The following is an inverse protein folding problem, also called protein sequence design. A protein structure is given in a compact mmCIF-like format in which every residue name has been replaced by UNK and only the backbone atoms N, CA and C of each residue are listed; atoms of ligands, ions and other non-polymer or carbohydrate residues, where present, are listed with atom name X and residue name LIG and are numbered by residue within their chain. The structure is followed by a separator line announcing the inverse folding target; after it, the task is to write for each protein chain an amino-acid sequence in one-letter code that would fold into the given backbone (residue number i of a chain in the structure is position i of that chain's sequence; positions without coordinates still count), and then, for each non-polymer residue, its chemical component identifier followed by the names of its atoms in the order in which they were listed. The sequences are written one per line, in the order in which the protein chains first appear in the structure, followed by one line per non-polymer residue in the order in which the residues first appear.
data_IF_477924903806
#
_entry.id   IF_477924903806
#
_cell.length_a   1.000
_cell.length_b   1.000
_cell.length_c   1.000
_cell.angle_alpha   90.00
_cell.angle_beta   90.00
_cell.angle_gamma   90.00
#
_symmetry.space_group_name_H-M   'P 1'
#
loop_
_entity.id
_entity.type
_entity.pdbx_description
1 polymer ?
#
# COMPACT_ATOMS: atom_id res chain seq x y z
N UNK A 1 -15.51 10.07 -15.59
CA UNK A 1 -15.45 9.65 -14.25
C UNK A 1 -16.25 8.34 -13.62
N UNK A 2 -17.29 8.11 -14.99
CA UNK A 2 -17.84 6.17 -14.13
C UNK A 2 -16.25 5.26 -14.23
N UNK A 3 -15.69 5.51 -13.70
CA UNK A 3 -14.52 4.24 -13.42
C UNK A 3 -14.98 3.14 -12.59
N UNK A 4 -14.73 1.72 -12.70
CA UNK A 4 -14.80 1.02 -11.78
C UNK A 4 -13.63 1.26 -10.31
N UNK A 5 -13.91 0.78 -9.09
CA UNK A 5 -12.94 1.30 -8.11
C UNK A 5 -11.52 0.71 -8.54
N UNK A 6 -11.47 -0.54 -8.76
CA UNK A 6 -9.92 -1.73 -9.81
C UNK A 6 -9.59 -0.61 -10.64
N UNK A 7 -9.56 0.52 -11.09
CA UNK A 7 -9.07 1.48 -12.04
C UNK A 7 -8.43 2.05 -11.03
N UNK A 8 -7.86 2.54 -9.94
CA UNK A 8 -7.67 3.06 -9.02
C UNK A 8 -6.85 2.04 -8.42
N UNK A 9 -6.07 0.71 -9.18
CA UNK A 9 -5.21 0.06 -8.69
C UNK A 9 -4.69 -0.63 -7.34
N UNK A 10 -3.81 0.38 -6.79
CA UNK A 10 -3.43 0.58 -5.70
C UNK A 10 -3.99 0.60 -4.65
N UNK A 11 -5.35 1.53 -4.86
CA UNK A 11 -5.85 2.30 -4.00
C UNK A 11 -6.38 1.23 -3.01
N UNK A 12 -7.53 0.62 -3.60
CA UNK A 12 -8.36 -0.51 -3.33
C UNK A 12 -7.25 -1.79 -2.61
N UNK A 13 -6.25 -1.54 -3.19
CA UNK A 13 -5.15 -2.76 -2.49
C UNK A 13 -4.77 -2.54 -1.11
N UNK A 14 -4.36 -1.11 -0.56
CA UNK A 14 -3.94 -0.39 0.20
C UNK A 14 -4.90 -0.41 1.37
N UNK A 15 -6.31 0.07 0.75
CA UNK A 15 -7.10 -0.29 1.61
C UNK A 15 -7.67 -1.29 2.55
N UNK A 16 -7.35 -2.51 1.63
CA UNK A 16 -7.96 -3.54 2.04
C UNK A 16 -6.86 -4.14 3.00
N UNK A 17 -5.46 -4.35 2.55
CA UNK A 17 -4.59 -4.40 3.58
C UNK A 17 -4.56 -3.30 4.90
N UNK A 18 -4.78 -2.21 4.95
CA UNK A 18 -5.27 -1.83 5.88
C UNK A 18 -6.20 -2.09 6.80
N UNK A 19 -7.59 -2.65 6.07
CA UNK A 19 -8.57 -3.34 6.86
C UNK A 19 -7.94 -4.54 7.84
N UNK A 20 -7.37 -5.16 7.12
CA UNK A 20 -6.59 -6.32 7.63
C UNK A 20 -5.51 -6.35 8.75
N UNK A 21 -4.99 -5.82 8.59
CA UNK A 21 -4.41 -4.79 9.72
C UNK A 21 -4.98 -4.36 11.04
N UNK A 22 -5.95 -3.26 10.66
CA UNK A 22 -6.77 -3.14 11.62
C UNK A 22 -7.55 -4.52 12.56
N UNK A 23 -7.84 -5.13 11.67
CA UNK A 23 -8.29 -6.71 12.17
C UNK A 23 -7.85 -7.10 13.02
N UNK A 24 -6.20 -7.55 12.76
CA UNK A 24 -5.54 -8.47 13.21
C UNK A 24 -4.72 -7.94 14.44
N UNK A 25 -4.99 -6.37 14.80
CA UNK A 25 -4.42 -5.31 15.88
C UNK A 25 -5.99 -5.50 16.94
N UNK A 26 -6.70 -5.33 16.13
CA UNK A 26 -8.24 -5.34 16.77
C UNK A 26 -8.55 -6.71 17.78
N UNK A 27 -8.54 -8.30 16.96
CA UNK A 27 -8.38 -9.69 17.13
C UNK A 27 -7.44 -9.60 18.91
N UNK A 28 -8.44 -10.04 19.71
CA UNK A 28 -7.73 -10.65 21.44
C UNK A 28 -7.01 -11.91 21.06
N UNK A 29 -5.78 -11.68 21.28
CA UNK A 29 -5.02 -10.72 22.82
C UNK A 29 -4.92 -9.50 21.81
N UNK A 30 -5.02 -8.42 22.49
CA UNK A 30 -4.60 -7.59 21.29
C UNK A 30 -3.16 -7.07 22.06
N UNK A 31 -2.20 -6.69 20.76
CA UNK A 31 -0.93 -6.63 21.42
C UNK A 31 -0.55 -4.85 21.21
N UNK A 32 -0.59 -4.37 21.84
CA UNK A 32 -0.02 -2.95 21.71
C UNK A 32 1.43 -2.42 22.87
N UNK A 33 1.66 -1.50 22.49
CA UNK A 33 3.18 -1.11 23.45
C UNK A 33 3.19 -1.47 24.63
N UNK A 34 1.97 -1.17 25.82
CA UNK A 34 1.71 -1.54 26.89
C UNK A 34 1.51 -3.09 27.23
N UNK A 35 0.90 -3.63 26.39
CA UNK A 35 0.69 -5.01 26.53
C UNK A 35 2.33 -5.81 26.29
N UNK A 36 3.26 -5.29 24.95
CA UNK A 36 4.08 -5.67 25.43
C UNK A 36 5.40 -5.27 26.57
N UNK A 37 5.10 -4.15 27.25
CA UNK A 37 5.84 -3.86 28.45
C UNK A 37 5.63 -4.99 30.01
N UNK A 38 4.16 -4.96 29.72
CA UNK A 38 3.84 -5.81 30.93
C UNK A 38 3.90 -7.47 30.48
N UNK A 39 3.54 -7.90 29.62
CA UNK A 39 3.90 -9.66 29.00
C UNK A 39 5.38 -9.35 28.61
N UNK A 40 6.25 -8.95 27.61
CA UNK A 40 7.23 -9.20 27.65
C UNK A 40 7.20 -10.05 26.18
N UNK A 41 7.79 -11.35 26.32
CA UNK A 41 7.69 -12.28 25.18
C UNK A 41 6.72 -12.81 24.87
N UNK A 42 5.67 -13.16 25.89
CA UNK A 42 4.58 -13.53 25.66
C UNK A 42 3.75 -12.89 24.36
N UNK A 43 3.85 -11.47 24.56
CA UNK A 43 2.82 -10.84 23.55
C UNK A 43 3.83 -10.62 22.36
N UNK A 44 4.92 -11.19 22.10
CA UNK A 44 5.73 -11.18 21.12
C UNK A 44 5.17 -12.99 20.36
N UNK A 45 4.90 -13.68 21.42
CA UNK A 45 4.41 -14.57 20.53
C UNK A 45 2.96 -14.74 20.40
N UNK A 46 1.93 -14.55 21.15
CA UNK A 46 0.84 -13.94 20.53
C UNK A 46 0.46 -13.36 19.08
N UNK A 47 1.84 -12.35 19.14
CA UNK A 47 1.94 -11.41 17.22
C UNK A 47 2.28 -12.29 16.83
N UNK A 48 3.32 -13.24 16.39
CA UNK A 48 3.93 -14.45 15.86
C UNK A 48 2.70 -15.42 15.45
N UNK A 49 1.62 -15.96 16.82
CA UNK A 49 0.95 -16.55 15.91
C UNK A 49 -0.26 -16.17 15.18
N UNK A 50 -0.46 -14.98 15.55
CA UNK A 50 -1.45 -14.35 14.34
C UNK A 50 -0.54 -13.59 13.02
N UNK A 51 0.33 -13.41 13.11
CA UNK A 51 1.25 -13.56 11.75
C UNK A 51 1.39 -15.11 11.07
N UNK A 52 1.60 -16.12 11.82
CA UNK A 52 1.06 -17.18 11.11
C UNK A 52 0.17 -17.34 10.60
N UNK A 53 -0.84 -17.17 11.68
CA UNK A 53 -2.38 -17.47 11.52
C UNK A 53 -2.65 -16.21 10.23
N UNK A 54 -1.98 -15.81 10.01
CA UNK A 54 -2.33 -13.99 8.49
C UNK A 54 -1.47 -15.08 7.15
N UNK A 55 -0.62 -15.37 7.27
CA UNK A 55 0.57 -15.97 6.35
C UNK A 55 -0.28 -17.06 5.70
N UNK A 56 -1.16 -18.04 6.95
CA UNK A 56 -2.05 -19.04 6.26
C UNK A 56 -3.12 -18.70 5.59
N UNK A 57 -4.00 -17.98 6.07
CA UNK A 57 -4.81 -17.25 5.12
C UNK A 57 -4.73 -16.76 4.13
N UNK A 58 -3.17 -16.01 4.13
CA UNK A 58 -2.35 -15.68 2.33
C UNK A 58 -2.29 -17.05 1.64
N UNK A 59 -1.91 -17.89 2.18
CA UNK A 59 -1.12 -18.84 1.55
C UNK A 59 -2.59 -20.10 0.91
N UNK A 60 -3.53 -20.26 2.19
CA UNK A 60 -4.66 -20.31 1.47
C UNK A 60 -5.75 -19.63 0.59
N UNK A 61 -6.06 -18.29 0.62
CA UNK A 61 -6.32 -17.58 -0.85
C UNK A 61 -5.20 -17.88 -1.57
N UNK A 62 -4.09 -17.77 -1.76
CA UNK A 62 -3.53 -18.08 -2.69
C UNK A 62 -3.22 -19.71 -3.73
N UNK A 63 -3.40 -20.29 -2.88
CA UNK A 63 -3.55 -21.81 -3.31
C UNK A 63 -5.03 -22.19 -4.11
N UNK A 64 -6.14 -21.76 -3.50
CA UNK A 64 -7.33 -22.09 -4.16
C UNK A 64 -7.81 -20.83 -4.73
N UNK A 65 -7.22 -20.35 -5.95
CA UNK A 65 -7.99 -19.34 -6.67
C UNK A 65 -10.01 -19.58 -6.80
N UNK A 66 -10.75 -20.90 -6.48
CA UNK A 66 -12.12 -20.77 -6.30
C UNK A 66 -12.87 -20.00 -5.15
N UNK A 67 -11.61 -20.45 -3.90
CA UNK A 67 -11.90 -20.02 -2.71
C UNK A 67 -11.66 -18.45 -2.82
N UNK A 68 -10.53 -17.58 -3.54
CA UNK A 68 -10.36 -16.23 -3.78
C UNK A 68 -12.04 -15.63 -4.32
N UNK A 69 -12.08 -16.48 -5.34
CA UNK A 69 -13.05 -16.11 -5.96
C UNK A 69 -14.77 -15.84 -5.26
N UNK A 70 -14.77 -17.08 -4.65
CA UNK A 70 -15.71 -17.02 -3.52
C UNK A 70 -15.65 -15.73 -2.38
N UNK A 71 -14.73 -15.63 -1.85
CA UNK A 71 -14.81 -14.66 -1.16
C UNK A 71 -14.88 -13.11 -1.60
N UNK A 72 -14.33 -12.97 -2.56
CA UNK A 72 -13.91 -11.14 -3.44
C UNK A 72 -14.99 -10.87 -4.15
N UNK A 73 -15.43 -12.17 -5.03
CA UNK A 73 -17.23 -11.94 -5.43
C UNK A 73 -18.27 -12.43 -5.33
N UNK A 74 -19.03 -12.31 -3.73
CA UNK A 74 -19.91 -12.30 -3.18
C UNK A 74 -20.60 -11.03 -2.63
N UNK A 75 -21.85 -11.30 -3.12
CA UNK A 75 -22.26 -9.92 -2.40
C UNK A 75 -22.39 -9.67 -1.16
N UNK A 76 -21.91 -8.21 -0.68
CA UNK A 76 -22.47 -7.25 -0.99
C UNK A 76 -21.13 -6.34 -1.59
N UNK A 77 -19.90 -6.63 -1.35
CA UNK A 77 -19.01 -6.16 -1.81
C UNK A 77 -18.03 -6.27 -3.08
N UNK A 78 -18.73 -7.54 -4.42
CA UNK A 78 -18.33 -8.11 -5.30
C UNK A 78 -17.78 -6.69 -5.98
N UNK A 79 -18.57 -5.30 -6.14
CA UNK A 79 -18.68 -4.29 -7.48
C UNK A 79 -17.15 -3.25 -6.82
N UNK A 80 -16.22 -3.79 -5.11
CA UNK A 80 -15.11 -3.05 -4.87
C UNK A 80 -13.92 -4.00 -5.48
N UNK A 81 -14.04 -5.12 -5.95
CA UNK A 81 -12.93 -6.00 -6.53
C UNK A 81 -12.95 -6.53 -7.92
N UNK A 82 -13.61 -6.35 -8.71
CA UNK A 82 -14.48 -6.33 -9.64
C UNK A 82 -13.80 -5.10 -10.97
N UNK A 83 -14.12 -5.05 -12.29
CA UNK A 83 -13.59 -4.45 -13.08
C UNK A 83 -15.12 -4.28 -13.67
N UNK A 84 -15.16 -3.42 -15.02
CA UNK A 84 -16.57 -2.87 -15.72
C UNK A 84 -17.11 -4.26 -16.32
N UNK A 85 -16.25 -4.98 -16.56
CA UNK A 85 -16.51 -6.28 -17.67
C UNK A 85 -16.65 -7.52 -16.54
N UNK A 86 -16.54 -7.48 -15.26
CA UNK A 86 -17.03 -8.26 -14.51
C UNK A 86 -15.70 -9.63 -14.33
N UNK A 87 -14.60 -8.71 -14.46
CA UNK A 87 -13.71 -9.60 -14.12
C UNK A 87 -12.32 -9.18 -12.94
N UNK A 88 -11.96 -10.42 -12.26
CA UNK A 88 -11.30 -10.64 -10.69
C UNK A 88 -10.00 -10.50 -11.05
N UNK A 89 -9.47 -10.68 -12.17
CA UNK A 89 -8.17 -11.19 -12.83
C UNK A 89 -7.13 -10.45 -12.31
N UNK A 90 -7.54 -8.71 -12.33
CA UNK A 90 -6.73 -7.55 -12.15
C UNK A 90 -6.50 -7.53 -10.59
N UNK A 91 -7.40 -7.91 -9.77
CA UNK A 91 -7.47 -7.63 -8.13
C UNK A 91 -6.46 -8.75 -8.38
N UNK A 92 -6.71 -9.74 -8.41
CA UNK A 92 -5.95 -11.32 -8.24
C UNK A 92 -4.42 -11.01 -8.26
N UNK A 93 -4.27 -10.65 -9.86
CA UNK A 93 -2.76 -10.37 -10.06
C UNK A 93 -2.26 -9.10 -9.55
N UNK A 94 -2.74 -8.22 -8.69
CA UNK A 94 -2.21 -7.34 -7.71
C UNK A 94 -1.99 -7.64 -6.12
N UNK A 95 -3.18 -8.19 -5.70
CA UNK A 95 -3.38 -9.03 -4.28
C UNK A 95 -2.14 -10.37 -4.68
N UNK A 96 -1.83 -10.92 -5.26
CA UNK A 96 -0.80 -11.81 -5.58
C UNK A 96 0.70 -11.46 -5.48
N UNK A 97 0.40 -10.21 -5.97
CA UNK A 97 2.15 -9.70 -6.17
C UNK A 97 2.56 -8.87 -4.36
N UNK A 98 1.44 -8.30 -4.19
CA UNK A 98 1.83 -7.72 -2.59
C UNK A 98 1.33 -8.73 -1.21
N UNK A 99 1.39 -10.05 -1.83
CA UNK A 99 0.12 -11.11 -0.54
C UNK A 99 1.08 -11.01 0.66
N UNK A 100 2.64 -11.16 1.18
CA UNK A 100 3.60 -10.79 2.03
C UNK A 100 3.71 -9.64 2.73
N UNK A 101 3.88 -8.37 2.10
CA UNK A 101 4.34 -7.15 2.21
C UNK A 101 3.53 -6.70 3.49
N UNK A 102 2.46 -7.16 3.89
CA UNK A 102 1.89 -6.57 5.07
C UNK A 102 2.36 -7.32 6.48
N UNK A 103 2.66 -8.64 6.44
CA UNK A 103 3.30 -10.09 7.15
C UNK A 103 4.76 -8.85 7.37
N UNK A 104 5.54 -8.59 6.13
CA UNK A 104 6.41 -8.35 7.03
C UNK A 104 6.77 -6.47 7.38
N UNK A 105 5.79 -6.23 6.98
CA UNK A 105 5.53 -4.64 7.88
C UNK A 105 5.06 -4.99 8.85
N UNK A 106 4.37 -5.35 9.89
CA UNK A 106 3.95 -5.74 11.05
C UNK A 106 5.39 -6.89 11.38
N UNK A 107 5.69 -7.93 11.06
CA UNK A 107 7.30 -8.06 11.42
C UNK A 107 8.50 -7.15 11.93
N UNK A 108 8.54 -6.44 10.47
CA UNK A 108 9.24 -5.51 10.85
C UNK A 108 9.22 -4.48 12.19
N UNK A 109 7.79 -4.07 11.99
CA UNK A 109 7.64 -2.76 13.57
C UNK A 109 7.74 -3.92 14.95
N UNK A 110 7.08 -4.87 14.75
CA UNK A 110 7.08 -6.25 15.96
C UNK A 110 8.87 -6.23 16.51
N UNK A 111 9.56 -6.30 15.30
CA UNK A 111 10.79 -6.70 15.71
C UNK A 111 11.85 -5.23 16.06
N UNK A 112 11.53 -4.07 15.60
CA UNK A 112 12.01 -3.12 16.16
C UNK A 112 11.71 -2.54 17.17
N UNK A 113 10.41 -2.60 17.78
CA UNK A 113 9.76 -2.17 18.64
C UNK A 113 10.30 -3.52 20.04
N UNK A 114 10.86 -4.65 19.51
CA UNK A 114 12.07 -6.06 20.54
C UNK A 114 13.23 -5.32 20.64
N UNK A 115 14.28 -4.45 19.75
CA UNK A 115 15.08 -4.36 19.41
C UNK A 115 15.65 -3.07 20.29
N UNK A 116 14.43 -2.20 20.48
CA UNK A 116 14.55 -0.82 21.05
C UNK A 116 14.36 -1.03 22.36
N UNK A 117 14.17 -2.51 22.93
CA UNK A 117 13.85 -2.47 24.31
C UNK A 117 15.43 -3.63 24.77
N UNK A 118 16.49 -3.51 23.56
CA UNK A 118 17.58 -3.73 24.35
C UNK A 118 18.23 -2.91 24.15
N UNK A 119 19.18 -2.21 25.86
CA UNK A 119 19.47 -1.15 25.78
C UNK A 119 20.63 -1.04 25.11
N UNK A 120 21.05 -1.92 24.21
CA UNK A 120 22.46 -1.89 23.83
C UNK A 120 22.16 -2.15 21.80
N UNK A 121 21.98 -2.22 20.75
CA UNK A 121 21.59 -2.68 19.80
C UNK A 121 23.46 -2.50 18.93
N UNK A 122 23.60 -3.66 19.06
CA UNK A 122 25.31 -3.72 18.66
C UNK A 122 25.28 -3.03 17.19
N UNK A 123 26.09 -2.17 17.09
CA UNK A 123 26.80 -1.75 15.83
C UNK A 123 27.13 -2.21 14.86
N UNK A 124 26.73 -2.88 14.07
CA UNK A 124 27.69 -3.88 13.01
C UNK A 124 28.41 -3.08 12.39
N UNK A 125 29.60 -2.71 12.16
CA UNK A 125 30.35 -1.98 11.05
C UNK A 125 30.37 -2.82 9.68
N UNK A 126 29.74 -3.82 9.61
CA UNK A 126 29.42 -4.57 8.63
C UNK A 126 27.93 -4.56 8.04
N UNK A 127 27.16 -3.85 8.60
CA UNK A 127 25.44 -3.61 8.34
C UNK A 127 25.66 -2.93 7.24
N UNK A 128 26.39 -1.55 7.19
CA UNK A 128 26.41 -0.98 5.55
C UNK A 128 26.46 -1.67 4.34
N UNK A 129 27.71 -2.51 4.68
CA UNK A 129 27.73 -3.27 3.81
C UNK A 129 27.11 -4.38 3.03
N UNK A 130 26.63 -5.05 4.17
CA UNK A 130 25.50 -5.95 4.19
C UNK A 130 24.13 -5.06 3.65
N UNK A 131 24.02 -4.15 3.85
CA UNK A 131 23.00 -3.77 3.26
C UNK A 131 23.23 -2.97 1.44
N UNK A 132 24.47 -2.45 1.26
CA UNK A 132 24.54 -2.23 0.00
C UNK A 132 24.87 -3.59 -1.25
N UNK A 133 24.69 -4.76 -0.78
CA UNK A 133 24.86 -5.71 -1.46
C UNK A 133 23.60 -6.48 -1.37
N UNK A 134 22.97 -6.27 -0.22
CA UNK A 134 21.04 -6.59 -0.42
C UNK A 134 20.89 -5.92 -1.53
N UNK A 135 20.51 -4.69 -1.74
CA UNK A 135 19.91 -3.46 -2.32
C UNK A 135 20.86 -4.38 -3.94
N UNK A 136 21.86 -4.36 -4.06
CA UNK A 136 22.54 -4.71 -5.23
C UNK A 136 22.10 -5.99 -5.85
N UNK A 137 21.90 -6.86 -4.88
CA UNK A 137 21.63 -7.92 -4.92
C UNK A 137 20.32 -7.89 -5.72
N UNK A 138 19.23 -7.58 -5.13
CA UNK A 138 17.77 -7.27 -5.55
C UNK A 138 17.87 -6.51 -6.74
N UNK A 139 18.55 -5.69 -7.39
CA UNK A 139 18.56 -4.60 -8.37
C UNK A 139 18.99 -5.42 -9.29
N UNK A 140 20.28 -6.51 -9.13
CA UNK A 140 20.40 -7.35 -10.28
C UNK A 140 19.74 -8.31 -10.52
N UNK A 141 18.82 -9.07 -9.68
CA UNK A 141 17.88 -10.33 -9.43
C UNK A 141 16.95 -9.33 -10.70
N UNK A 142 16.10 -8.23 -10.20
CA UNK A 142 15.25 -7.89 -10.85
C UNK A 142 15.68 -7.16 -12.46
N UNK A 143 16.99 -6.93 -12.62
CA UNK A 143 17.25 -6.56 -13.80
C UNK A 143 17.81 -7.69 -14.81
N UNK A 144 18.32 -9.13 -13.99
CA UNK A 144 18.29 -10.46 -14.97
C UNK A 144 17.04 -11.02 -14.79
N UNK A 145 16.22 -10.60 -14.52
CA UNK A 145 14.45 -11.55 -14.63
C UNK A 145 14.36 -11.35 -16.00
N UNK A 146 13.93 -12.34 -16.74
CA UNK A 146 13.46 -12.51 -17.63
C UNK A 146 12.18 -12.92 -18.29
N UNK A 147 11.62 -13.14 -17.33
CA UNK A 147 9.65 -13.28 -17.45
C UNK A 147 9.56 -12.59 -16.10
N UNK A 148 8.08 -11.83 -16.53
CA UNK A 148 7.30 -10.77 -15.63
C UNK A 148 6.87 -11.39 -14.34
N UNK A 149 6.15 -12.46 -14.85
CA UNK A 149 5.47 -13.88 -13.76
C UNK A 149 6.56 -14.26 -12.89
N UNK A 150 7.85 -14.84 -13.31
CA UNK A 150 8.35 -15.61 -12.56
C UNK A 150 8.91 -14.16 -11.32
N UNK A 151 9.09 -13.23 -12.03
CA UNK A 151 9.74 -11.81 -11.46
C UNK A 151 8.95 -11.70 -9.96
N UNK A 152 7.53 -11.58 -10.52
CA UNK A 152 6.50 -11.16 -9.43
C UNK A 152 6.33 -12.18 -8.49
N UNK A 153 6.21 -13.48 -8.62
CA UNK A 153 6.36 -14.45 -7.76
C UNK A 153 7.92 -14.08 -6.90
N UNK A 154 8.48 -14.03 -7.59
CA UNK A 154 10.15 -14.04 -6.39
C UNK A 154 10.05 -12.75 -5.45
N UNK A 155 9.33 -11.44 -6.50
CA UNK A 155 9.46 -10.61 -5.47
C UNK A 155 8.98 -10.37 -4.14
N UNK A 156 7.39 -11.29 -4.55
CA UNK A 156 6.40 -11.54 -3.05
C UNK A 156 6.98 -11.98 -1.79
N UNK A 157 7.93 -12.63 -1.81
CA UNK A 157 8.41 -13.37 -1.18
C UNK A 157 10.11 -12.47 -0.37
N UNK A 158 10.75 -12.26 -1.32
CA UNK A 158 12.43 -11.33 -1.01
C UNK A 158 12.16 -9.78 -0.79
N UNK A 159 10.74 -9.52 -0.94
CA UNK A 159 10.58 -7.41 -1.65
C UNK A 159 10.81 -6.47 0.24
N UNK A 160 11.05 -7.59 1.36
CA UNK A 160 11.42 -7.35 2.27
C UNK A 160 13.00 -6.73 2.43
N UNK A 161 13.93 -7.28 1.31
CA UNK A 161 15.13 -7.32 1.72
C UNK A 161 15.48 -5.93 1.12
N UNK A 162 15.50 -5.60 0.06
CA UNK A 162 15.87 -4.23 -0.18
C UNK A 162 15.29 -3.37 0.93
N UNK A 163 13.92 -3.47 1.38
CA UNK A 163 13.51 -2.40 2.13
C UNK A 163 14.29 -2.33 3.44
N UNK A 164 14.53 -3.47 3.56
CA UNK A 164 15.31 -3.48 5.37
C UNK A 164 16.68 -3.10 4.84
N UNK A 165 17.34 -3.46 3.78
CA UNK A 165 18.49 -2.72 2.97
C UNK A 165 18.77 -1.64 2.88
N UNK A 166 17.86 -0.98 2.79
CA UNK A 166 17.19 0.93 2.62
C UNK A 166 17.55 1.28 3.70
N UNK A 167 16.89 1.08 4.61
CA UNK A 167 16.35 1.44 5.93
C UNK A 167 17.79 1.11 6.60
N UNK A 168 18.69 -0.09 6.73
CA UNK A 168 20.03 -0.33 7.78
C UNK A 168 20.92 0.93 6.54
N UNK A 169 21.22 1.24 5.87
CA UNK A 169 21.84 2.05 4.99
C UNK A 169 21.68 3.47 5.26
N UNK A 170 20.41 3.47 4.97
CA UNK A 170 20.14 5.25 5.83
C UNK A 170 20.25 5.67 6.88
N UNK A 171 20.57 4.37 7.51
CA UNK A 171 20.45 5.21 8.67
C UNK A 171 22.10 4.82 9.84
N UNK A 172 23.09 4.38 8.93
CA UNK A 172 23.76 3.93 9.13
C UNK A 172 25.38 4.95 9.39
N UNK A 173 24.76 6.10 8.79
CA UNK A 173 25.69 7.39 9.07
C UNK A 173 24.67 8.39 9.43
N UNK A 174 25.56 9.49 10.20
CA UNK A 174 24.48 10.80 10.42
C UNK A 174 24.46 11.29 8.90
N UNK A 175 25.82 11.74 8.31
CA UNK A 175 25.79 12.15 6.79
C UNK A 175 24.49 11.89 5.93
N UNK A 176 24.10 10.54 6.38
CA UNK A 176 23.42 9.80 5.36
C UNK A 176 22.06 10.00 5.88
N UNK A 177 21.60 10.09 7.23
CA UNK A 177 20.49 10.37 7.89
C UNK A 177 19.77 11.62 7.48
N UNK A 178 20.77 12.74 7.44
CA UNK A 178 20.69 13.84 7.73
C UNK A 178 20.20 14.44 6.12
N UNK A 179 21.02 14.03 5.09
CA UNK A 179 21.10 14.68 3.88
C UNK A 179 19.90 14.13 3.00
N UNK A 180 18.78 14.53 2.00
CA UNK A 180 17.76 14.01 1.40
C UNK A 180 17.64 15.03 0.20
N UNK A 181 16.53 14.62 -0.63
CA UNK A 181 16.19 15.57 -1.51
C UNK A 181 15.09 16.28 -0.95
N UNK A 182 14.57 17.72 -1.01
CA UNK A 182 13.20 18.21 -0.67
C UNK A 182 12.45 18.01 -1.53
N UNK A 183 12.89 17.95 -2.90
CA UNK A 183 12.03 17.60 -4.40
C UNK A 183 11.46 16.30 -4.18
N UNK A 184 12.12 15.36 -3.95
CA UNK A 184 11.34 13.98 -3.93
C UNK A 184 10.91 13.24 -2.90
N UNK A 185 11.49 13.98 -1.63
CA UNK A 185 10.47 14.16 -1.01
C UNK A 185 8.79 14.63 -0.45
N UNK A 186 8.91 15.92 -1.48
CA UNK A 186 7.77 16.98 -2.06
C UNK A 186 6.81 15.78 -2.36
N UNK A 187 7.40 15.13 -3.90
CA UNK A 187 6.57 14.03 -4.58
C UNK A 187 6.21 12.76 -3.91
N UNK A 188 6.94 12.32 -3.16
CA UNK A 188 6.37 11.38 -2.07
C UNK A 188 5.74 11.72 -1.26
N UNK A 189 5.11 13.01 -0.51
CA UNK A 189 3.96 13.26 0.33
C UNK A 189 3.31 13.43 -0.50
N UNK A 190 2.95 13.64 -2.00
CA UNK A 190 1.51 13.66 -2.74
C UNK A 190 1.43 12.50 -3.69
N UNK A 191 2.05 11.31 -3.05
CA UNK A 191 2.28 10.38 -3.89
C UNK A 191 1.05 9.41 -3.97
N UNK A 192 0.53 9.72 -3.12
CA UNK A 192 -1.43 9.08 -3.36
C UNK A 192 -2.13 9.88 -4.45
N UNK A 193 -2.31 11.33 -4.22
CA UNK A 193 -2.86 12.25 -5.10
C UNK A 193 -2.46 12.04 -6.50
N UNK A 194 -1.05 11.88 -6.60
CA UNK A 194 0.10 11.82 -7.64
C UNK A 194 -0.97 10.53 -8.63
N UNK A 195 -0.75 9.03 -7.96
CA UNK A 195 -1.26 8.18 -8.61
C UNK A 195 -2.96 8.19 -9.14
N UNK A 196 -3.59 8.70 -8.57
CA UNK A 196 -5.12 9.40 -8.33
C UNK A 196 -5.07 10.13 -9.76
N UNK A 197 -4.56 11.45 -9.60
CA UNK A 197 -4.30 12.16 -10.93
C UNK A 197 -4.02 11.36 -12.00
N UNK A 198 -3.81 10.88 -12.11
CA UNK A 198 -2.69 10.85 -13.56
C UNK A 198 -3.56 9.98 -14.48
N UNK A 199 -4.27 9.62 -14.10
CA UNK A 199 -5.51 8.83 -15.12
C UNK A 199 -6.57 9.77 -15.37
N UNK A 200 -6.81 11.25 -14.71
CA UNK A 200 -8.00 12.03 -14.98
C UNK A 200 -7.24 13.38 -15.70
N UNK A 201 -5.22 13.84 -15.08
CA UNK A 201 -5.08 14.63 -15.69
C UNK A 201 -3.74 14.79 -16.79
N UNK A 202 -2.90 13.53 -16.18
CA UNK A 202 -1.66 13.45 -17.34
C UNK A 202 -2.47 12.17 -18.38
N UNK A 203 -2.87 10.96 -18.21
CA UNK A 203 -3.30 10.21 -19.02
C UNK A 203 -5.06 10.42 -20.09
N UNK A 204 -4.90 10.11 -21.41
CA UNK A 204 -6.36 10.03 -21.95
C UNK A 204 -6.88 8.86 -22.55
N UNK A 205 -7.78 8.70 -22.88
CA UNK A 205 -7.91 7.23 -23.28
C UNK A 205 -8.06 6.53 -22.62
N UNK A 206 -8.56 6.26 -21.14
CA UNK A 206 -8.44 4.92 -20.30
C UNK A 206 -7.14 4.09 -20.15
N UNK A 207 -5.93 5.48 -20.09
CA UNK A 207 -4.66 4.87 -19.83
C UNK A 207 -4.01 4.54 -21.09
N UNK A 208 -4.64 4.47 -22.27
CA UNK A 208 -3.86 4.28 -23.86
C UNK A 208 -3.18 5.70 -23.85
N UNK A 209 -3.49 6.52 -23.59
CA UNK A 209 -2.79 8.21 -24.27
C UNK A 209 -1.85 8.72 -23.32
N UNK A 210 -1.62 9.94 -23.87
CA UNK A 210 -0.97 11.07 -22.92
C UNK A 210 -1.82 12.01 -23.35
N UNK A 211 -2.40 13.16 -22.42
CA UNK A 211 -2.62 14.29 -22.80
C UNK A 211 -1.68 15.07 -23.51
N UNK A 212 -2.26 15.51 -24.88
CA UNK A 212 -1.57 16.60 -25.59
C UNK A 212 -1.90 17.70 -25.68
N UNK A 213 -1.50 19.01 -25.40
CA UNK A 213 -1.86 20.23 -25.44
C UNK A 213 -1.05 20.61 -26.43
N UNK A 214 -0.16 20.35 -27.03
CA UNK A 214 0.76 21.12 -27.81
C UNK A 214 1.53 20.04 -28.65
N UNK A 215 0.66 19.49 -29.73
CA UNK A 215 0.72 18.57 -30.47
C UNK A 215 1.96 18.66 -31.35
N UNK A 216 2.73 19.89 -31.66
CA UNK A 216 4.13 19.75 -32.32
C UNK A 216 5.35 20.14 -31.72
N UNK A 217 5.25 20.06 -30.42
CA UNK A 217 6.66 19.72 -29.99
C UNK A 217 6.52 19.33 -28.10
N UNK A 218 6.85 17.29 -28.49
CA UNK A 218 6.69 16.83 -27.75
C UNK A 218 6.85 16.82 -26.45
N UNK A 219 8.44 17.27 -26.60
CA UNK A 219 9.31 18.12 -25.37
C UNK A 219 8.56 18.98 -24.58
N UNK A 220 8.38 19.94 -24.91
CA UNK A 220 7.48 20.86 -24.03
C UNK A 220 6.19 20.83 -24.02
N UNK A 221 5.68 20.10 -25.00
CA UNK A 221 4.07 19.30 -24.16
C UNK A 221 3.97 18.30 -22.70
N UNK A 222 5.10 17.22 -22.70
CA UNK A 222 5.41 16.55 -21.63
C UNK A 222 5.81 17.86 -20.42
N UNK A 223 6.80 18.54 -20.41
CA UNK A 223 6.97 19.57 -19.32
C UNK A 223 5.98 20.31 -18.97
N UNK A 224 5.15 20.92 -19.95
CA UNK A 224 3.62 21.41 -19.69
C UNK A 224 2.88 20.81 -18.64
N UNK A 225 2.06 19.50 -19.26
CA UNK A 225 1.62 18.60 -18.80
C UNK A 225 2.13 17.97 -17.40
N UNK A 226 3.19 17.75 -17.21
CA UNK A 226 3.62 17.42 -15.84
C UNK A 226 3.89 18.10 -15.05
N UNK A 227 4.01 19.58 -15.65
CA UNK A 227 3.89 21.09 -14.33
C UNK A 227 2.56 20.90 -13.38
N UNK A 228 1.26 20.66 -14.78
CA UNK A 228 -0.21 20.79 -15.15
C UNK A 228 -0.07 20.01 -13.89
N UNK A 229 0.45 18.71 -14.19
CA UNK A 229 -0.28 17.47 -13.21
C UNK A 229 0.27 17.97 -11.85
N UNK A 230 1.62 17.73 -11.43
CA UNK A 230 2.17 17.95 -10.03
C UNK A 230 1.35 19.03 -9.60
N UNK A 231 1.27 20.26 -10.13
CA UNK A 231 0.24 21.37 -9.34
C UNK A 231 -1.42 21.15 -8.80
N UNK A 232 -1.81 20.27 -10.13
CA UNK A 232 -3.22 19.67 -9.56
C UNK A 232 -2.99 18.65 -8.86
N UNK A 233 -2.30 17.97 -8.34
CA UNK A 233 -1.92 16.81 -7.66
C UNK A 233 -1.51 17.43 -6.20
N UNK A 234 -0.97 18.62 -6.07
CA UNK A 234 -0.62 18.89 -5.02
C UNK A 234 -1.94 20.25 -4.24
N UNK A 235 -2.70 20.96 -5.25
CA UNK A 235 -3.98 21.26 -4.62
C UNK A 235 -5.24 19.96 -4.14
N UNK A 236 -5.18 19.06 -4.65
CA UNK A 236 -5.84 17.95 -4.31
C UNK A 236 -5.25 17.19 -2.98
N UNK A 237 -4.30 17.48 -2.73
CA UNK A 237 -3.38 16.44 -1.38
C UNK A 237 -3.43 17.95 -0.77
N UNK A 238 -3.78 19.43 -0.79
CA UNK A 238 -4.01 20.23 0.19
C UNK A 238 -5.84 19.94 0.26
N UNK A 239 -6.12 19.86 -0.46
CA UNK A 239 -7.85 19.42 0.11
C UNK A 239 -8.04 18.42 0.85
N UNK A 240 -7.52 17.51 0.32
CA UNK A 240 -7.49 15.95 1.03
C UNK A 240 -7.15 16.45 2.40
N UNK A 241 -5.98 16.67 2.77
CA UNK A 241 -6.08 17.93 4.35
C UNK A 241 -6.89 18.62 4.88
N UNK A 242 -7.72 19.27 4.29
CA UNK A 242 -8.41 20.07 5.06
C UNK A 242 -9.60 19.39 5.28
N UNK A 243 -9.84 18.78 4.10
CA UNK A 243 -11.82 18.04 4.19
C UNK A 243 -11.39 16.47 5.08
N UNK A 244 -10.47 15.78 4.98
CA UNK A 244 -10.35 14.72 5.87
C UNK A 244 -10.80 14.98 7.41
N UNK A 245 -10.50 15.58 8.22
CA UNK A 245 -10.96 15.97 9.76
C UNK A 245 -12.70 16.22 9.54
N UNK A 246 -13.14 16.45 8.46
CA UNK A 246 -14.53 16.58 8.55
C UNK A 246 -15.59 15.53 8.03
N UNK A 247 -14.78 14.55 7.14
CA UNK A 247 -15.31 13.06 6.86
C UNK A 247 -14.47 12.26 8.05
N UNK A 248 -13.23 12.35 8.43
CA UNK A 248 -13.31 11.44 9.54
C UNK A 248 -12.57 11.88 11.08
N UNK A 249 -13.41 12.90 11.66
CA UNK A 249 -13.33 13.31 12.69
C UNK A 249 -12.92 12.61 14.17
N UNK A 250 -12.09 13.56 14.67
CA UNK A 250 -11.35 12.54 16.17
C UNK A 250 -12.73 11.84 16.98
N UNK A 251 -13.86 11.99 17.07
CA UNK A 251 -15.04 11.41 18.01
C UNK A 251 -15.76 10.23 16.78
N UNK A 252 -15.48 9.01 17.60
CA UNK A 252 -15.82 7.96 16.71
C UNK A 252 -17.64 8.07 16.40
N UNK A 253 -18.37 8.69 17.59
CA UNK A 253 -19.91 9.19 17.35
C UNK A 253 -19.89 9.60 15.93
N UNK A 254 -18.87 10.49 15.82
CA UNK A 254 -19.31 11.33 14.60
C UNK A 254 -18.96 10.81 13.36
N UNK A 255 -17.69 9.97 13.22
CA UNK A 255 -17.38 9.04 12.50
C UNK A 255 -18.61 8.17 12.13
N UNK A 256 -18.90 7.42 13.05
CA UNK A 256 -19.84 6.39 13.01
C UNK A 256 -21.12 7.13 12.03
N UNK A 257 -21.81 8.34 12.30
CA UNK A 257 -22.68 9.15 12.14
C UNK A 257 -22.51 9.83 10.69
N UNK A 258 -21.40 9.90 10.41
CA UNK A 258 -20.67 10.38 8.51
C UNK A 258 -20.55 8.86 7.86
N UNK A 259 -19.92 7.80 8.35
CA UNK A 259 -20.24 6.19 7.95
C UNK A 259 -21.73 5.89 7.61
N UNK A 260 -22.81 5.97 8.24
CA UNK A 260 -24.06 5.89 8.53
C UNK A 260 -24.52 6.92 7.17
N UNK A 261 -24.77 8.17 7.10
CA UNK A 261 -24.76 8.50 6.31
C UNK A 261 -23.95 8.96 4.72
N UNK A 262 -22.95 8.56 4.64
CA UNK A 262 -22.18 8.20 3.49
C UNK A 262 -23.19 6.51 2.87
N UNK A 263 -23.12 5.87 4.12
CA UNK A 263 -24.16 4.29 3.07
C UNK A 263 -25.39 4.35 2.62
N UNK A 264 -26.15 5.66 3.74
CA UNK A 264 -27.24 5.81 3.44
C UNK A 264 -27.42 6.81 1.70
N UNK A 265 -26.64 7.08 1.12
CA UNK A 265 -26.41 7.76 0.01
C UNK A 265 -25.73 6.39 -1.03
N UNK A 266 -25.10 5.56 -0.66
CA UNK A 266 -24.32 4.64 -1.26
C UNK A 266 -25.12 3.82 -1.57
N UNK A 267 -25.82 3.07 -0.66
CA UNK A 267 -26.55 2.13 -0.41
C UNK A 267 -27.83 2.01 -1.95
N UNK A 268 -28.34 3.31 -1.74
CA UNK A 268 -29.22 3.15 -3.02
C UNK A 268 -28.99 3.31 -4.51
N UNK A 269 -28.26 4.42 -4.92
CA UNK A 269 -27.05 4.13 -5.69
C UNK A 269 -26.91 2.83 -6.36
N UNK A 270 -25.80 1.89 -5.58
CA UNK A 270 -25.36 0.60 -5.51
C UNK A 270 -26.56 -0.33 -5.82
N UNK A 271 -27.68 -0.06 -5.43
CA UNK A 271 -29.23 -0.54 -6.02
C UNK A 271 -29.56 -0.24 -7.32
N UNK A 272 -29.85 0.82 -7.69
CA UNK A 272 -30.28 1.69 -8.83
C UNK A 272 -29.27 1.00 -10.14
N UNK A 273 -27.98 1.18 -9.96
CA UNK A 273 -26.97 0.74 -10.87
C UNK A 273 -26.82 -1.15 -10.74
N UNK A 274 -27.54 -2.04 -9.61
CA UNK A 274 -27.38 -3.18 -9.80
C UNK A 274 -26.41 -3.53 -9.17
N UNK A 275 -25.39 -2.89 -8.54
CA UNK A 275 -24.37 -3.54 -7.93
C UNK A 275 -24.50 -4.08 -6.51
N UNK A 276 -25.16 -4.11 -6.00
CA UNK A 276 -26.07 -3.97 -4.79
C UNK A 276 -26.96 -5.35 -4.84
#
# INVERSE_FOLDING_TARGET
MNRPYQFYHFVPLVSFWFWVVYFLAWLPPRVYSGSLTEHGPRALLYLALKLIGLVSVITVLYTSEVFFEKVFVTRPWKALFVTTDDDIREWWSRWRVDRYSVAFGVAFGAALLALQRMDHIPGSALAPLIAIVSLAAYTTLTMLCVSIAECEEIHSYIVFIPIIGYIILRNSSLALRGKYSVLLAGLGRISLETLVSQGHVWLAADSHGVLVLLPRFPVLNLLVSSFIFICASHEIHRLTIILAPYAVPNDWKLVMRNFLLFLAVLVPIGIHDGMI
#
